data_IF_168730265643
#
_entry.id   IF_168730265643
#
_cell.length_a   1.000
_cell.length_b   1.000
_cell.length_c   1.000
_cell.angle_alpha   90.00
_cell.angle_beta   90.00
_cell.angle_gamma   90.00
#
_symmetry.space_group_name_H-M   'P 1'
#
loop_
_entity.id
_entity.type
_entity.pdbx_description
1 polymer ?
#
# COMPACT_ATOMS: atom_id res chain seq x y z
N UNK A 1 7.09 -8.04 -7.12
CA UNK A 1 7.76 -8.82 -5.86
C UNK A 1 7.15 -9.09 -4.97
N UNK A 2 6.50 -9.39 -4.38
CA UNK A 2 6.15 -9.38 -2.69
C UNK A 2 4.93 -10.51 -2.26
N UNK A 3 4.26 -9.63 -1.49
CA UNK A 3 2.68 -10.30 -0.76
C UNK A 3 1.80 -9.91 -1.76
N UNK A 4 0.91 -10.84 -2.03
CA UNK A 4 -0.24 -10.74 -2.90
C UNK A 4 -1.27 -12.11 -3.36
N UNK A 5 -2.06 -12.07 -4.09
CA UNK A 5 -2.25 -10.62 -4.90
C UNK A 5 -3.39 -9.68 -4.19
N UNK A 6 -4.00 -9.73 -3.49
CA UNK A 6 -4.91 -8.67 -2.94
C UNK A 6 -3.84 -7.64 -0.98
N UNK A 7 -4.34 -7.21 -1.23
CA UNK A 7 -3.92 -6.40 -0.19
C UNK A 7 -3.95 -6.84 1.38
N UNK A 8 -2.74 -6.75 2.07
CA UNK A 8 -2.15 -7.13 3.54
C UNK A 8 -1.55 -6.34 4.38
N UNK A 9 -1.84 -6.17 5.78
CA UNK A 9 -1.55 -5.36 6.57
C UNK A 9 -0.43 -6.23 7.84
N UNK A 10 0.28 -5.96 8.41
CA UNK A 10 1.37 -6.36 9.68
C UNK A 10 0.60 -7.58 10.27
N UNK A 11 -0.67 -7.31 10.91
CA UNK A 11 -1.00 -8.49 11.69
C UNK A 11 -2.06 -9.04 10.61
N UNK A 12 -2.32 -8.67 9.12
CA UNK A 12 -3.56 -9.75 8.50
C UNK A 12 -2.95 -9.88 6.99
N UNK A 13 -1.34 -11.23 6.55
CA UNK A 13 -0.56 -10.94 6.04
C UNK A 13 -0.63 -12.42 5.36
N UNK A 14 -1.12 -13.61 6.57
CA UNK A 14 -0.54 -14.68 6.58
C UNK A 14 -1.58 -15.55 4.98
N UNK A 15 -2.54 -14.87 4.53
CA UNK A 15 -3.14 -15.28 3.31
C UNK A 15 -2.74 -15.00 1.96
N UNK A 16 -1.76 -13.97 2.07
CA UNK A 16 -1.23 -13.55 0.98
C UNK A 16 0.03 -14.51 0.38
N UNK A 17 0.39 -14.81 -0.26
CA UNK A 17 1.56 -15.14 -0.66
C UNK A 17 2.57 -14.97 -1.57
N UNK A 18 4.05 -14.79 -1.23
CA UNK A 18 5.34 -14.67 -1.85
C UNK A 18 5.02 -14.38 -3.78
N UNK A 19 5.18 -13.92 -4.21
CA UNK A 19 4.55 -14.19 -5.79
C UNK A 19 4.99 -12.93 -6.63
N UNK A 20 5.42 -13.11 -7.95
CA UNK A 20 4.98 -11.91 -8.90
C UNK A 20 3.50 -11.63 -8.78
N UNK A 21 3.04 -10.67 -8.57
CA UNK A 21 1.42 -10.34 -9.46
C UNK A 21 1.56 -8.96 -10.41
N UNK A 22 0.98 -8.28 -11.00
CA UNK A 22 0.43 -7.50 -12.09
C UNK A 22 -0.77 -7.18 -11.82
N UNK A 23 -1.25 -5.66 -12.17
CA UNK A 23 -2.17 -5.52 -12.11
C UNK A 23 -2.40 -3.61 -12.47
N UNK A 24 -3.82 -3.33 -13.09
CA UNK A 24 -3.74 -1.36 -13.05
C UNK A 24 -3.53 -0.91 -11.79
N UNK A 25 -3.27 0.35 -11.66
CA UNK A 25 -3.80 1.07 -10.49
C UNK A 25 -5.17 0.97 -9.70
N UNK A 26 -6.23 1.20 -11.12
CA UNK A 26 -7.61 1.38 -10.38
C UNK A 26 -7.88 0.18 -9.90
N UNK A 27 -7.37 -1.19 -10.20
CA UNK A 27 -7.48 -2.67 -9.58
C UNK A 27 -7.11 -2.33 -8.66
N UNK A 28 -6.09 -1.76 -7.61
CA UNK A 28 -5.56 -1.80 -6.35
C UNK A 28 -6.50 -1.39 -5.13
N UNK A 29 -7.87 -0.44 -5.74
CA UNK A 29 -8.97 -0.22 -4.67
C UNK A 29 -9.36 -1.54 -4.22
N UNK A 30 -9.94 -0.89 -2.99
CA UNK A 30 -11.16 -2.13 -2.66
C UNK A 30 -12.15 -0.70 -1.66
N UNK A 31 -13.53 -0.99 -2.55
CA UNK A 31 -13.86 -0.12 -2.24
C UNK A 31 -14.88 -1.05 -1.15
N UNK A 32 -14.91 -0.34 0.50
CA UNK A 32 -15.56 -0.36 1.52
C UNK A 32 -16.55 0.23 1.58
N UNK A 33 -17.59 -0.22 2.29
CA UNK A 33 -19.08 0.31 2.11
C UNK A 33 -18.51 1.87 2.45
N UNK A 34 -18.24 1.90 3.83
CA UNK A 34 -16.98 3.32 4.27
C UNK A 34 -15.72 3.52 3.79
N UNK A 35 -15.51 4.34 3.00
CA UNK A 35 -14.49 4.71 2.58
C UNK A 35 -13.47 4.43 3.24
N UNK A 36 -12.39 3.90 3.41
CA UNK A 36 -10.95 3.87 4.18
C UNK A 36 -9.55 3.34 3.93
N UNK A 37 -8.71 3.23 4.34
CA UNK A 37 -7.41 2.80 3.92
C UNK A 37 -7.61 1.61 3.29
N UNK A 38 -6.68 1.30 2.27
CA UNK A 38 -6.66 -0.42 1.44
C UNK A 38 -5.95 -0.15 0.83
N UNK A 39 -5.29 -1.16 0.58
CA UNK A 39 -4.47 -1.85 -1.06
C UNK A 39 -3.01 -2.13 -0.66
N UNK A 40 -2.63 -2.15 0.81
CA UNK A 40 -1.51 -2.08 0.98
C UNK A 40 -0.66 -3.44 0.80
N UNK A 41 0.50 -3.59 0.57
CA UNK A 41 1.33 -4.88 -0.17
C UNK A 41 2.37 -4.94 1.22
N UNK A 42 2.23 -6.18 1.76
CA UNK A 42 3.40 -6.15 2.57
C UNK A 42 4.51 -6.82 2.54
N UNK A 43 5.44 -6.86 2.59
CA UNK A 43 6.57 -7.70 2.38
C UNK A 43 7.29 -7.56 1.02
N UNK A 44 7.20 -6.12 0.51
CA UNK A 44 7.40 -6.76 -0.98
C UNK A 44 9.31 -6.19 -1.65
N UNK A 45 9.78 -6.71 -2.00
CA UNK A 45 11.18 -6.80 -2.66
C UNK A 45 11.20 -6.01 -3.43
N UNK A 46 10.42 -5.66 -4.75
CA UNK A 46 10.67 -4.83 -5.83
C UNK A 46 9.07 -4.70 -6.20
N UNK A 47 9.00 -3.18 -6.62
CA UNK A 47 7.53 -2.70 -7.24
C UNK A 47 8.26 -2.48 -8.86
N UNK A 48 7.32 -2.31 -9.79
CA UNK A 48 7.39 -1.86 -11.06
C UNK A 48 6.61 -0.96 -11.94
N UNK A 49 6.56 0.19 -11.52
CA UNK A 49 5.10 0.49 -12.92
C UNK A 49 5.71 1.16 -13.68
N UNK A 50 4.73 1.15 -14.59
CA UNK A 50 4.80 1.56 -15.99
C UNK A 50 4.13 2.33 -16.69
N UNK A 51 4.04 2.96 -17.72
CA UNK A 51 3.07 4.30 -18.26
C UNK A 51 2.56 3.23 -19.29
N UNK A 52 1.81 3.41 -19.95
CA UNK A 52 1.20 3.42 -21.27
C UNK A 52 2.02 3.74 -22.63
N UNK A 53 2.85 5.67 -22.40
CA UNK A 53 3.53 5.44 -22.66
C UNK A 53 5.13 4.99 -22.93
N UNK A 54 4.99 4.35 -22.53
CA UNK A 54 6.49 3.25 -22.43
C UNK A 54 7.67 3.68 -21.44
N UNK A 55 6.94 4.35 -20.06
CA UNK A 55 7.89 4.67 -19.81
C UNK A 55 8.04 3.39 -18.25
N UNK A 56 8.96 3.55 -17.43
CA UNK A 56 8.33 2.77 -16.08
C UNK A 56 10.04 3.46 -15.12
N UNK A 57 9.31 2.73 -14.03
CA UNK A 57 10.15 3.19 -13.08
C UNK A 57 10.21 2.12 -11.45
N UNK A 58 11.08 1.58 -11.11
CA UNK A 58 11.07 0.02 -10.52
C UNK A 58 11.65 1.36 -8.76
N UNK A 59 11.09 0.59 -7.80
CA UNK A 59 11.44 0.47 -6.64
C UNK A 59 12.00 -0.42 -5.71
N UNK A 60 13.05 -0.53 -5.34
CA UNK A 60 13.51 -1.85 -4.77
C UNK A 60 13.88 -1.71 -3.08
N UNK A 61 13.32 -2.65 -2.23
CA UNK A 61 13.68 -2.49 -0.75
C UNK A 61 15.19 -2.64 -0.46
N UNK A 62 15.56 -2.51 1.08
CA UNK A 62 16.66 -2.78 1.36
C UNK A 62 16.29 -3.14 2.90
N UNK A 63 15.88 -4.74 3.05
CA UNK A 63 15.87 -5.42 1.88
C UNK A 63 13.91 -5.88 1.48
N UNK A 64 12.94 -5.06 2.33
CA UNK A 64 11.62 -5.26 2.24
C UNK A 64 10.87 -3.85 2.35
N UNK A 65 9.79 -3.38 1.70
CA UNK A 65 9.07 -2.13 1.87
C UNK A 65 7.79 -2.69 1.91
N UNK A 66 6.74 -1.71 2.42
CA UNK A 66 5.37 -2.30 1.97
C UNK A 66 4.88 -0.66 1.29
N UNK A 67 3.73 -0.90 0.36
CA UNK A 67 3.35 -0.28 -0.45
C UNK A 67 1.87 -0.13 -0.71
N UNK A 68 1.19 0.91 -1.13
CA UNK A 68 -0.17 0.69 -1.77
C UNK A 68 0.04 2.25 -2.76
N UNK A 69 -0.81 1.98 -4.11
CA UNK A 69 -0.91 2.68 -5.19
C UNK A 69 -2.28 2.71 -5.65
N UNK A 70 -2.57 4.15 -5.83
CA UNK A 70 -4.27 4.30 -6.08
C UNK A 70 -4.47 5.62 -7.21
N UNK A 71 -5.29 5.95 -7.67
CA UNK A 71 -6.10 6.83 -8.77
C UNK A 71 -6.83 8.07 -8.01
N UNK A 72 -6.48 8.00 -6.53
CA UNK A 72 -7.10 9.42 -5.90
C UNK A 72 -6.19 9.39 -4.57
N UNK A 73 -5.90 11.17 -4.10
CA UNK A 73 -5.26 11.48 -3.09
C UNK A 73 -5.69 10.91 -1.58
N UNK A 74 -4.92 10.98 -0.70
CA UNK A 74 -5.51 10.50 0.74
C UNK A 74 -6.47 11.59 1.09
N UNK A 75 -6.66 12.96 0.63
CA UNK A 75 -7.58 14.32 0.64
C UNK A 75 -9.39 13.53 0.09
N UNK A 76 -8.77 13.05 -1.12
CA UNK A 76 -9.83 12.74 -1.38
C UNK A 76 -10.53 11.09 -1.20
N UNK A 77 -9.81 10.55 -0.28
CA UNK A 77 -10.14 9.46 0.37
C UNK A 77 -10.92 9.46 1.44
N UNK A 78 -10.32 10.95 2.65
CA UNK A 78 -11.10 11.64 3.66
C UNK A 78 -12.27 12.00 3.39
N UNK A 79 -12.46 12.77 2.31
CA UNK A 79 -13.28 14.14 1.86
C UNK A 79 -14.97 13.03 1.67
N UNK A 80 -14.02 11.79 0.98
CA UNK A 80 -15.42 10.43 0.37
C UNK A 80 -15.84 10.16 1.27
N UNK A 81 -15.46 10.08 2.72
CA UNK A 81 -16.19 9.46 3.82
C UNK A 81 -17.56 10.62 4.45
N UNK A 82 -17.38 11.85 4.07
CA UNK A 82 -18.80 12.53 4.08
C UNK A 82 -19.37 12.26 3.13
N UNK A 83 -18.91 12.78 2.19
CA UNK A 83 -19.68 12.55 0.38
C UNK A 83 -19.98 11.50 -0.22
N UNK A 84 -19.64 10.62 0.54
CA UNK A 84 -20.11 9.33 0.01
C UNK A 84 -19.49 8.80 -1.74
N UNK A 85 -18.64 9.97 -2.00
CA UNK A 85 -18.38 9.85 -3.38
C UNK A 85 -16.56 9.96 -3.28
N UNK A 86 -15.82 9.33 -3.73
CA UNK A 86 -14.48 9.06 -4.21
C UNK A 86 -14.40 9.98 -5.18
N UNK A 87 -13.42 11.12 -5.51
CA UNK A 87 -13.04 11.48 -6.43
C UNK A 87 -11.57 11.08 -6.98
N UNK A 88 -11.99 10.68 -8.10
CA UNK A 88 -10.43 10.24 -8.70
C UNK A 88 -9.65 11.44 -10.09
N UNK A 89 -8.57 10.80 -10.09
CA UNK A 89 -7.88 11.81 -11.14
C UNK A 89 -6.87 11.02 -12.28
N UNK A 90 -6.12 12.12 -12.46
CA UNK A 90 -5.32 11.46 -13.59
C UNK A 90 -3.65 11.16 -13.16
N UNK A 91 -3.72 11.68 -11.43
CA UNK A 91 -2.48 11.22 -10.82
C UNK A 91 -2.91 9.69 -10.44
N UNK A 92 -1.34 8.97 -10.42
CA UNK A 92 -0.83 8.33 -9.42
C UNK A 92 -0.21 8.20 -7.64
N UNK A 93 -1.06 7.80 -7.19
CA UNK A 93 -0.44 8.03 -5.86
C UNK A 93 0.28 7.14 -5.53
N UNK A 94 1.42 7.19 -5.04
CA UNK A 94 2.15 5.75 -4.49
C UNK A 94 2.73 5.94 -3.02
N UNK A 95 2.78 4.97 -2.20
CA UNK A 95 3.24 4.87 -0.56
C UNK A 95 4.12 4.42 -0.70
N UNK A 96 5.79 4.21 -0.10
CA UNK A 96 6.66 3.68 -0.14
C UNK A 96 6.88 3.64 1.76
N UNK A 97 6.73 2.34 1.94
CA UNK A 97 6.61 2.69 3.70
C UNK A 97 7.74 1.74 4.24
N UNK A 98 8.16 2.05 5.03
CA UNK A 98 8.94 1.29 6.02
C UNK A 98 8.30 0.28 6.32
N UNK A 99 6.90 0.79 7.42
CA UNK A 99 5.83 -0.15 7.94
C UNK A 99 5.03 1.10 8.13
N UNK A 100 3.44 0.15 8.28
CA UNK A 100 2.60 0.83 8.94
C UNK A 100 1.53 0.11 10.21
N UNK A 101 1.26 0.12 10.85
CA UNK A 101 0.26 -0.58 12.06
C UNK A 101 -0.37 -1.02 11.48
N UNK A 102 -0.56 -2.60 12.02
CA UNK A 102 -1.96 -3.49 11.94
C UNK A 102 -3.11 -2.40 12.27
N UNK A 103 -4.19 -3.32 11.41
CA UNK A 103 -5.35 -3.02 11.40
C UNK A 103 -6.28 -3.36 12.81
N UNK A 104 -5.52 -4.49 13.69
CA UNK A 104 -6.64 -4.94 15.01
C UNK A 104 -7.75 -5.31 14.83
N UNK A 105 -8.81 -5.36 15.75
CA UNK A 105 -9.77 -5.69 15.61
C UNK A 105 -10.54 -6.62 16.61
N UNK A 106 -10.28 -7.10 17.40
CA UNK A 106 -10.27 -7.46 18.62
C UNK A 106 -11.82 -7.05 19.08
N UNK A 107 -12.19 -5.47 19.60
CA UNK A 107 -13.83 -5.14 19.14
C UNK A 107 -13.58 -3.88 18.05
N UNK A 108 -14.67 -2.96 18.54
CA UNK A 108 -15.24 -1.64 17.51
C UNK A 108 -15.01 -0.71 18.38
N UNK A 109 -14.81 -0.17 19.44
CA UNK A 109 -14.81 0.77 20.16
C UNK A 109 -13.09 0.80 21.26
N UNK A 110 -12.33 0.17 21.54
CA UNK A 110 -11.10 0.02 22.23
C UNK A 110 -9.76 0.86 21.30
N UNK A 111 -9.00 1.26 21.82
CA UNK A 111 -7.57 0.74 20.96
C UNK A 111 -6.97 -0.68 20.52
N UNK A 112 -7.04 -1.59 19.60
CA UNK A 112 -7.36 -2.30 18.98
C UNK A 112 -5.76 -3.26 18.30
N UNK A 113 -4.87 -2.74 17.89
CA UNK A 113 -3.83 -2.96 17.71
C UNK A 113 -2.95 -3.98 18.55
N UNK A 114 -2.77 -4.75 18.29
CA UNK A 114 -1.62 -5.65 19.53
C UNK A 114 -0.31 -5.18 19.41
N UNK A 115 0.22 -4.89 20.34
CA UNK A 115 1.61 -4.24 20.54
C UNK A 115 2.90 -4.86 19.58
N UNK A 116 2.47 -6.09 19.23
CA UNK A 116 4.03 -6.62 18.51
C UNK A 116 3.76 -5.72 17.18
N UNK A 117 2.40 -4.79 16.38
CA UNK A 117 1.75 -4.29 14.78
C UNK A 117 2.01 -2.89 15.63
N UNK A 118 2.46 -2.53 16.56
CA UNK A 118 2.39 -1.12 16.76
C UNK A 118 3.65 -0.01 16.30
N UNK A 119 4.14 0.98 15.94
CA UNK A 119 5.33 1.45 15.94
C UNK A 119 5.65 2.60 16.90
N UNK A 120 5.71 2.48 18.11
CA UNK A 120 6.19 2.83 19.06
C UNK A 120 7.90 3.17 19.36
N UNK A 121 8.61 2.55 18.50
CA UNK A 121 9.94 2.38 18.73
C UNK A 121 10.31 4.19 18.77
N UNK A 122 11.13 4.98 19.41
CA UNK A 122 11.55 6.52 19.22
C UNK A 122 12.16 6.70 18.19
N UNK A 123 12.92 6.05 17.26
CA UNK A 123 13.80 5.95 16.11
C UNK A 123 13.34 4.90 15.12
N UNK A 124 13.70 5.21 14.05
CA UNK A 124 13.03 4.32 13.02
C UNK A 124 14.68 5.23 11.88
N UNK A 125 14.87 3.56 11.03
CA UNK A 125 16.16 4.61 10.11
C UNK A 125 15.44 3.47 8.65
N UNK A 126 15.10 3.76 7.32
CA UNK A 126 14.58 3.38 6.35
C UNK A 126 15.01 3.94 5.25
N UNK A 127 15.40 2.85 4.37
CA UNK A 127 16.06 3.34 2.88
C UNK A 127 15.41 2.46 1.73
N UNK A 128 15.01 2.90 0.80
CA UNK A 128 14.73 1.88 -0.71
C UNK A 128 15.55 2.46 -1.89
N UNK A 129 15.48 2.06 -3.01
CA UNK A 129 15.83 2.43 -4.24
C UNK A 129 14.96 2.99 -5.26
N UNK A 130 15.18 4.08 -5.57
CA UNK A 130 14.67 4.17 -7.11
C UNK A 130 15.51 4.47 -7.96
N UNK A 131 14.86 3.73 -9.32
CA UNK A 131 15.58 3.66 -10.43
C UNK A 131 14.90 3.59 -11.94
N UNK A 132 14.68 4.65 -12.75
CA UNK A 132 14.48 4.37 -14.21
C UNK A 132 14.14 2.86 -14.61
N UNK A 133 13.11 2.02 -14.82
CA UNK A 133 12.57 1.03 -15.44
C UNK A 133 13.33 0.57 -16.42
N UNK A 134 14.15 -0.37 -16.84
CA UNK A 134 15.19 -0.81 -18.03
C UNK A 134 14.13 -1.00 -19.16
N UNK A 135 13.80 -0.14 -20.48
CA UNK A 135 13.26 -0.83 -21.91
C UNK A 135 13.99 -2.00 -21.68
N UNK A 136 13.42 -3.19 -22.22
CA UNK A 136 13.62 -4.33 -22.67
C UNK A 136 13.98 -4.00 -23.97
#
# INVERSE_FOLDING_TARGET
YGKGPFESYDDRKESAFVGRYAGKVEEQHFGHVMPQENGNKTDTRWLQVTSSAGGSVKFSGKPLFNFNIQDYSDEALNESKTSHTLERGDNTWLHIDYKQMGLGGDDSWSPRVHKEFTLDNPTYSYSFIIEPGRKK
#
